data_IF_553604119112
#
_entry.id   IF_553604119112
#
_cell.length_a   1.000
_cell.length_b   1.000
_cell.length_c   1.000
_cell.angle_alpha   90.00
_cell.angle_beta   90.00
_cell.angle_gamma   90.00
#
_symmetry.space_group_name_H-M   'P 1'
#
loop_
_entity.id
_entity.type
_entity.pdbx_description
1 polymer ?
#
# COMPACT_ATOMS: atom_id res chain seq x y z
N UNK A 1 24.15 -8.69 3.84
CA UNK A 1 23.91 -8.95 2.39
C UNK A 1 24.64 -8.58 1.47
N UNK A 2 24.81 -8.87 0.46
CA UNK A 2 25.59 -8.23 -0.41
C UNK A 2 24.65 -7.65 -2.20
N UNK A 3 24.98 -6.51 -2.42
CA UNK A 3 23.98 -6.19 -3.49
C UNK A 3 25.27 -6.16 -4.93
N UNK A 4 24.71 -6.62 -5.92
CA UNK A 4 25.45 -6.34 -7.24
C UNK A 4 25.26 -5.19 -8.48
N UNK A 5 25.72 -4.14 -8.79
CA UNK A 5 25.80 -3.12 -9.59
C UNK A 5 26.18 -3.21 -10.85
N UNK A 6 25.78 -3.55 -12.36
CA UNK A 6 26.91 -3.62 -13.46
C UNK A 6 27.16 -1.99 -13.72
N UNK A 7 27.98 -1.50 -14.19
CA UNK A 7 28.45 -0.09 -15.07
C UNK A 7 28.82 -0.57 -16.84
N UNK A 8 28.57 -0.18 -17.28
CA UNK A 8 28.77 -0.48 -19.14
C UNK A 8 28.81 1.11 -19.60
N UNK A 9 30.42 1.33 -19.97
CA UNK A 9 31.15 1.88 -20.65
C UNK A 9 31.06 1.66 -21.85
N UNK A 10 30.49 2.57 -22.60
CA UNK A 10 30.91 2.65 -24.45
C UNK A 10 31.74 3.96 -24.74
N UNK A 11 32.78 3.84 -25.47
CA UNK A 11 33.70 4.57 -26.28
C UNK A 11 32.76 5.27 -27.21
N UNK A 12 32.68 6.53 -27.38
CA UNK A 12 32.05 7.33 -28.39
C UNK A 12 33.22 8.42 -28.66
N UNK A 13 33.37 8.64 -30.19
CA UNK A 13 34.03 9.82 -30.19
C UNK A 13 35.04 9.21 -31.91
N UNK A 14 36.03 10.20 -32.54
CA UNK A 14 36.80 10.05 -32.99
C UNK A 14 38.14 9.16 -32.30
N UNK A 15 38.57 9.69 -31.42
CA UNK A 15 39.75 9.16 -30.79
C UNK A 15 39.33 8.07 -29.64
N UNK A 16 40.30 7.10 -29.34
CA UNK A 16 40.34 6.19 -27.93
C UNK A 16 40.67 6.75 -27.03
N UNK A 17 39.90 5.90 -25.85
CA UNK A 17 40.44 6.23 -24.53
C UNK A 17 42.09 5.94 -24.06
N UNK A 18 42.94 6.82 -23.44
CA UNK A 18 44.41 6.37 -23.14
C UNK A 18 44.03 5.78 -21.23
N UNK A 19 44.60 4.62 -20.73
CA UNK A 19 44.93 4.49 -19.48
C UNK A 19 43.42 4.51 -18.54
N UNK A 20 41.98 4.13 -19.09
CA UNK A 20 40.90 4.04 -18.82
C UNK A 20 41.02 3.18 -17.47
N UNK A 21 40.07 3.82 -16.92
CA UNK A 21 39.84 3.12 -15.41
C UNK A 21 37.99 3.21 -14.99
N UNK A 22 37.82 2.26 -13.84
CA UNK A 22 36.81 2.69 -13.46
C UNK A 22 36.92 2.16 -11.96
N UNK A 23 36.45 3.23 -11.20
CA UNK A 23 36.49 3.42 -9.83
C UNK A 23 35.25 2.91 -9.22
N UNK A 24 34.81 2.05 -8.20
CA UNK A 24 33.73 1.90 -7.72
C UNK A 24 33.34 1.77 -6.19
N UNK A 25 33.15 3.20 -5.79
CA UNK A 25 32.81 3.46 -4.16
C UNK A 25 31.24 3.14 -3.58
N UNK A 26 31.42 2.68 -2.58
CA UNK A 26 30.28 2.71 -1.61
C UNK A 26 29.94 3.51 -0.02
N UNK A 27 29.18 3.91 -0.59
CA UNK A 27 29.15 5.36 0.58
C UNK A 27 30.25 6.29 0.89
N UNK A 28 31.24 6.16 -0.19
CA UNK A 28 32.52 7.11 0.09
C UNK A 28 33.73 6.34 -0.08
N UNK A 29 33.37 5.43 0.19
CA UNK A 29 34.85 4.13 0.39
C UNK A 29 34.79 3.28 -0.96
N UNK A 30 36.34 3.47 -1.24
CA UNK A 30 36.87 2.35 -2.13
C UNK A 30 36.14 1.15 -2.03
N UNK A 31 35.81 0.27 -2.95
CA UNK A 31 35.56 -1.00 -3.01
C UNK A 31 36.12 -1.51 -3.71
N UNK A 32 36.04 -1.22 -5.38
CA UNK A 32 36.89 -1.83 -6.32
C UNK A 32 37.43 -0.75 -7.11
N UNK A 33 38.49 -1.21 -7.98
CA UNK A 33 39.22 -0.38 -9.28
C UNK A 33 39.88 -1.18 -10.38
N UNK A 34 39.01 -1.20 -11.71
CA UNK A 34 39.39 -2.02 -12.80
C UNK A 34 40.04 -0.62 -13.73
N UNK A 35 41.78 -1.65 -14.15
CA UNK A 35 42.27 -0.78 -15.11
C UNK A 35 41.84 -0.99 -16.57
N UNK A 36 41.61 -0.49 -17.28
CA UNK A 36 41.15 -1.23 -18.70
C UNK A 36 42.02 -0.81 -19.69
N UNK A 37 42.62 0.33 -19.42
CA UNK A 37 43.37 0.26 -20.26
C UNK A 37 43.82 1.38 -21.45
N UNK A 38 43.87 0.81 -22.55
CA UNK A 38 43.45 1.75 -23.60
C UNK A 38 42.45 1.22 -24.35
N UNK A 39 41.25 1.97 -24.80
CA UNK A 39 40.09 1.87 -25.17
C UNK A 39 39.92 2.34 -26.40
N UNK A 40 39.74 1.40 -27.69
CA UNK A 40 39.35 1.69 -28.78
C UNK A 40 37.77 2.57 -28.97
N UNK A 41 37.71 3.37 -29.71
CA UNK A 41 36.14 3.87 -30.42
C UNK A 41 35.42 2.83 -30.74
N UNK A 42 34.20 3.03 -30.12
CA UNK A 42 33.15 1.55 -30.53
C UNK A 42 33.36 0.54 -29.60
N UNK A 43 34.70 0.84 -28.93
CA UNK A 43 34.50 -0.42 -27.67
C UNK A 43 33.37 -0.38 -26.37
N UNK A 44 33.14 -1.29 -26.13
CA UNK A 44 32.57 -1.30 -24.37
C UNK A 44 33.30 -2.43 -23.77
N UNK A 45 32.62 -1.96 -22.42
CA UNK A 45 33.02 -3.08 -21.26
C UNK A 45 32.02 -2.48 -20.24
N UNK A 46 31.78 -4.08 -19.79
CA UNK A 46 30.82 -4.38 -18.56
C UNK A 46 31.43 -4.38 -17.48
N UNK A 47 31.48 -3.87 -16.28
CA UNK A 47 31.89 -4.11 -15.20
C UNK A 47 31.23 -3.99 -13.74
N UNK A 48 30.81 -5.33 -13.37
CA UNK A 48 30.12 -5.53 -11.66
C UNK A 48 31.20 -5.19 -10.90
N UNK A 49 30.44 -4.62 -9.91
CA UNK A 49 31.09 -4.30 -8.63
C UNK A 49 29.87 -4.70 -7.67
N UNK A 50 29.94 -5.68 -6.67
CA UNK A 50 30.00 -6.66 -5.53
C UNK A 50 30.09 -5.64 -4.19
N UNK A 51 29.01 -4.81 -3.13
CA UNK A 51 29.61 -4.81 -2.12
C UNK A 51 28.39 -5.09 -0.86
N UNK A 52 28.64 -5.27 0.21
CA UNK A 52 28.08 -5.18 1.59
C UNK A 52 27.38 -4.21 1.65
N UNK A 53 26.04 -3.83 1.79
CA UNK A 53 24.89 -2.80 1.94
C UNK A 53 25.09 -2.95 3.63
N UNK A 54 24.60 -1.66 4.12
CA UNK A 54 24.81 -1.29 5.34
C UNK A 54 22.48 -1.35 5.81
N UNK A 55 22.74 -2.25 6.62
CA UNK A 55 21.24 -2.31 7.16
C UNK A 55 20.72 -1.15 7.95
N UNK A 56 19.61 -0.97 7.63
CA UNK A 56 18.54 0.78 8.19
C UNK A 56 19.03 1.76 7.79
N UNK A 57 20.07 1.48 6.40
CA UNK A 57 20.13 3.35 5.70
C UNK A 57 20.15 3.15 4.38
N UNK A 58 20.45 4.23 3.90
CA UNK A 58 19.87 4.03 2.43
C UNK A 58 21.99 3.97 1.98
N UNK A 59 22.27 3.26 0.92
CA UNK A 59 23.68 3.14 0.52
C UNK A 59 23.58 3.85 -1.23
N UNK A 60 24.82 4.49 -0.99
CA UNK A 60 25.11 5.28 -1.93
C UNK A 60 26.04 4.27 -3.15
N UNK A 61 26.08 4.01 -3.70
CA UNK A 61 26.85 3.45 -5.07
C UNK A 61 27.19 4.33 -6.24
N UNK A 62 29.05 4.83 -5.83
CA UNK A 62 29.24 5.55 -7.10
C UNK A 62 30.31 4.64 -7.88
N UNK A 63 29.99 4.95 -9.22
CA UNK A 63 30.57 4.46 -10.51
C UNK A 63 31.65 5.74 -10.93
N UNK A 64 32.85 5.91 -10.74
CA UNK A 64 33.59 6.83 -11.19
C UNK A 64 34.47 6.36 -12.17
N UNK A 65 34.46 6.64 -13.84
CA UNK A 65 35.00 6.68 -14.71
C UNK A 65 36.49 7.90 -15.13
N UNK A 66 37.93 7.21 -15.49
CA UNK A 66 38.84 8.25 -15.50
C UNK A 66 39.28 7.91 -17.09
N UNK A 67 39.98 8.55 -17.72
CA UNK A 67 41.08 8.51 -18.33
C UNK A 67 41.53 9.82 -18.75
N UNK A 68 43.28 8.69 -19.19
CA UNK A 68 44.74 10.42 -19.47
C UNK A 68 44.29 11.26 -20.39
N UNK A 69 43.50 11.16 -20.93
CA UNK A 69 43.58 12.04 -22.53
C UNK A 69 41.50 12.93 -22.58
N UNK A 70 41.08 12.58 -21.29
CA UNK A 70 39.95 13.35 -20.83
C UNK A 70 40.13 14.63 -19.83
N UNK A 71 39.71 14.87 -19.69
CA UNK A 71 39.69 16.37 -19.15
C UNK A 71 38.67 16.52 -17.86
N UNK A 72 37.98 15.06 -17.66
CA UNK A 72 36.94 15.32 -17.20
C UNK A 72 36.68 14.33 -16.30
N UNK A 73 35.93 13.48 -14.90
CA UNK A 73 35.91 12.38 -14.88
C UNK A 73 34.27 12.17 -14.84
N UNK A 74 33.66 11.38 -15.63
CA UNK A 74 32.56 10.92 -15.77
C UNK A 74 32.24 9.79 -14.31
N UNK A 75 30.52 10.04 -13.94
CA UNK A 75 29.78 9.23 -12.50
C UNK A 75 28.61 9.11 -12.79
N UNK A 76 28.78 7.76 -12.58
CA UNK A 76 27.33 7.26 -12.92
C UNK A 76 27.26 7.11 -10.94
N UNK A 77 25.79 7.22 -10.59
CA UNK A 77 25.51 7.37 -9.16
C UNK A 77 24.40 6.45 -8.78
N UNK A 78 23.60 5.65 -8.21
CA UNK A 78 22.95 4.52 -7.85
C UNK A 78 22.76 4.66 -6.07
N UNK A 79 21.81 4.27 -6.06
CA UNK A 79 21.21 3.97 -4.29
C UNK A 79 20.59 2.90 -3.87
N UNK A 80 20.79 2.40 -3.00
CA UNK A 80 19.96 0.87 -2.67
C UNK A 80 19.44 1.33 -1.14
N UNK A 81 18.20 1.43 -0.52
CA UNK A 81 18.22 0.94 1.18
C UNK A 81 17.96 -0.04 1.49
N UNK A 82 19.25 -0.18 2.38
CA UNK A 82 19.00 -1.88 2.93
C UNK A 82 18.23 -1.40 4.56
N UNK A 83 17.35 -2.46 4.51
CA UNK A 83 16.36 -2.21 5.32
C UNK A 83 16.78 -2.90 6.53
N UNK A 84 16.90 -2.68 7.94
CA UNK A 84 17.24 -3.60 9.28
C UNK A 84 16.23 -4.67 9.37
N UNK A 85 14.80 -4.89 8.80
CA UNK A 85 14.31 -5.80 8.90
C UNK A 85 13.63 -5.89 7.90
N UNK A 86 12.40 -6.96 7.77
CA UNK A 86 11.69 -6.24 6.77
C UNK A 86 9.54 -6.16 7.46
N UNK A 87 9.22 -4.71 7.37
CA UNK A 87 8.24 -4.88 7.76
C UNK A 87 7.39 -5.15 7.38
N UNK A 88 5.95 -5.77 8.38
CA UNK A 88 4.42 -6.29 7.56
C UNK A 88 4.07 -5.13 7.30
N UNK A 89 3.52 -5.17 5.77
CA UNK A 89 3.00 -3.87 5.05
C UNK A 89 1.27 -4.23 5.42
N UNK A 90 0.81 -3.66 6.41
CA UNK A 90 -0.97 -3.72 6.71
C UNK A 90 -1.70 -2.53 6.17
N UNK A 91 -2.06 -2.84 5.21
CA UNK A 91 -2.77 -2.20 3.79
C UNK A 91 -4.52 -1.79 4.89
N UNK A 92 -4.91 -0.29 5.39
CA UNK A 92 -6.24 0.43 5.15
C UNK A 92 -6.48 0.30 4.35
N UNK A 93 -7.96 0.14 4.69
CA UNK A 93 -8.59 0.30 3.33
C UNK A 93 -10.05 0.82 4.01
N UNK A 94 -10.48 2.39 3.43
CA UNK A 94 -12.01 2.69 3.97
C UNK A 94 -12.93 2.40 2.63
N UNK A 95 -13.81 2.45 2.97
CA UNK A 95 -15.33 1.96 1.76
C UNK A 95 -16.03 3.29 2.09
N UNK A 96 -16.43 4.22 1.42
CA UNK A 96 -17.60 5.41 1.84
C UNK A 96 -18.98 4.07 1.06
N UNK A 97 -19.90 4.07 2.05
CA UNK A 97 -20.77 3.44 1.96
C UNK A 97 -22.22 4.04 2.52
N UNK A 98 -23.53 3.53 2.19
CA UNK A 98 -24.65 4.05 3.06
C UNK A 98 -25.96 2.74 2.65
N UNK A 99 -26.77 2.80 4.04
CA UNK A 99 -27.90 2.20 3.65
C UNK A 99 -28.66 2.28 2.53
N UNK A 100 -28.80 3.39 1.94
CA UNK A 100 -29.30 3.74 0.73
C UNK A 100 -28.75 3.38 -0.62
N UNK A 101 -27.31 2.79 -0.62
CA UNK A 101 -26.12 2.62 -1.61
C UNK A 101 -26.68 1.47 -2.16
N UNK A 102 -27.29 0.94 -3.46
CA UNK A 102 -27.99 -0.13 -3.66
C UNK A 102 -27.13 -0.80 -3.98
N UNK A 103 -25.44 -0.48 -4.58
CA UNK A 103 -24.29 -1.40 -5.58
C UNK A 103 -23.57 -1.46 -4.48
N UNK A 104 -23.58 -1.13 -3.03
CA UNK A 104 -22.83 -0.77 -2.21
C UNK A 104 -22.45 -2.66 -1.62
N UNK A 105 -23.02 -3.45 -1.77
CA UNK A 105 -23.17 -4.98 -1.81
C UNK A 105 -22.04 -5.59 -1.90
N UNK A 106 -21.30 -5.07 -3.49
CA UNK A 106 -20.22 -5.41 -4.36
C UNK A 106 -19.27 -5.34 -3.79
N UNK A 107 -19.27 -3.97 -2.68
CA UNK A 107 -17.66 -3.77 -2.50
C UNK A 107 -17.75 -4.61 -0.83
N UNK A 108 -19.04 -5.02 -0.28
CA UNK A 108 -19.19 -5.69 1.28
C UNK A 108 -18.59 -6.52 0.48
N UNK A 109 -19.14 -7.95 0.02
CA UNK A 109 -18.81 -8.91 -0.58
C UNK A 109 -17.59 -9.29 -1.21
N UNK A 110 -17.05 -8.37 -1.65
CA UNK A 110 -15.54 -8.00 -1.87
C UNK A 110 -14.05 -8.57 -0.48
N UNK A 111 -14.84 -7.39 0.28
CA UNK A 111 -13.94 -7.32 1.63
C UNK A 111 -14.23 -8.68 2.46
N UNK A 112 -15.16 -8.85 2.47
CA UNK A 112 -15.44 -10.31 2.89
C UNK A 112 -14.86 -11.23 2.69
N UNK A 113 -15.07 -11.56 1.10
CA UNK A 113 -14.04 -12.77 0.41
C UNK A 113 -12.54 -12.61 0.74
N UNK A 114 -11.94 -11.24 0.61
CA UNK A 114 -10.98 -10.33 1.05
C UNK A 114 -10.30 -11.19 2.74
N UNK A 115 -11.40 -11.07 3.33
CA UNK A 115 -10.91 -11.20 4.82
C UNK A 115 -10.73 -12.89 5.28
N UNK A 116 -11.72 -13.41 4.31
CA UNK A 116 -11.37 -14.80 4.59
C UNK A 116 -10.33 -15.44 3.83
N UNK A 117 -9.34 -14.85 2.56
CA UNK A 117 -8.52 -15.61 1.84
C UNK A 117 -7.39 -15.21 2.93
N UNK A 118 -6.39 -16.43 3.20
CA UNK A 118 -5.51 -16.27 4.20
C UNK A 118 -3.94 -15.06 3.36
N UNK A 119 -4.07 -15.08 2.21
CA UNK A 119 -3.35 -13.91 1.80
C UNK A 119 -3.44 -12.55 2.14
N UNK A 120 -4.50 -12.10 2.76
CA UNK A 120 -5.03 -10.71 3.16
C UNK A 120 -5.02 -10.67 4.93
N UNK A 121 -5.37 -11.61 4.84
CA UNK A 121 -6.27 -12.24 6.54
C UNK A 121 -5.74 -11.51 7.67
N UNK A 122 -4.17 -11.02 7.52
CA UNK A 122 -3.35 -10.45 8.77
C UNK A 122 -2.73 -9.13 8.11
N UNK A 123 -2.93 -9.16 6.78
CA UNK A 123 -2.49 -7.62 6.20
C UNK A 123 -3.78 -6.62 5.62
N UNK A 124 -4.45 -6.96 5.41
CA UNK A 124 -5.96 -6.01 5.23
C UNK A 124 -6.99 -5.93 6.19
N UNK A 125 -7.09 -4.51 5.97
CA UNK A 125 -7.85 -4.10 7.78
C UNK A 125 -9.09 -2.69 6.85
N UNK A 126 -9.83 -3.55 6.17
CA UNK A 126 -11.25 -2.65 5.65
C UNK A 126 -11.81 -2.03 6.78
N UNK A 127 -12.60 -0.71 6.47
CA UNK A 127 -13.47 0.12 7.27
C UNK A 127 -14.55 0.35 6.33
N UNK A 128 -16.08 0.09 6.82
CA UNK A 128 -17.07 1.16 6.11
C UNK A 128 -17.36 2.25 6.60
N UNK A 129 -17.35 3.41 5.98
CA UNK A 129 -17.68 4.87 6.50
C UNK A 129 -18.72 4.94 5.99
N UNK A 130 -19.41 4.95 6.51
CA UNK A 130 -20.83 5.13 5.93
C UNK A 130 -21.47 7.16 5.98
N UNK A 131 -22.01 7.24 4.89
CA UNK A 131 -22.00 8.76 4.53
C UNK A 131 -24.18 9.07 4.73
N UNK A 132 -24.00 10.17 5.19
CA UNK A 132 -25.38 10.80 5.02
C UNK A 132 -26.10 11.23 3.77
N UNK A 133 -24.91 11.11 2.60
CA UNK A 133 -25.27 12.05 1.41
C UNK A 133 -26.62 11.66 0.47
N UNK A 134 -27.02 10.18 0.85
CA UNK A 134 -27.65 9.91 -0.10
C UNK A 134 -29.22 9.15 0.75
N UNK A 135 -28.90 10.28 1.88
CA UNK A 135 -30.31 9.81 3.06
C UNK A 135 -29.70 9.30 4.38
N UNK A 136 -30.74 9.32 5.06
CA UNK A 136 -31.12 9.55 6.47
C UNK A 136 -30.06 7.69 6.74
N UNK A 137 -29.00 8.03 7.75
CA UNK A 137 -27.97 6.36 7.73
C UNK A 137 -27.59 6.56 8.93
N UNK A 138 -28.09 5.45 10.16
CA UNK A 138 -27.79 5.76 11.73
C UNK A 138 -26.16 5.52 11.72
N UNK A 139 -25.35 5.05 10.61
CA UNK A 139 -24.03 4.51 11.10
C UNK A 139 -23.17 5.88 11.37
N UNK A 140 -24.02 6.84 10.03
CA UNK A 140 -23.38 8.22 9.32
C UNK A 140 -22.59 9.27 10.35
N UNK A 141 -21.10 8.97 10.24
CA UNK A 141 -20.63 10.13 10.99
C UNK A 141 -20.04 11.56 10.78
N UNK A 142 -20.47 12.57 10.68
CA UNK A 142 -19.91 13.72 9.65
C UNK A 142 -18.65 13.97 10.09
N UNK A 143 -18.38 13.82 11.34
CA UNK A 143 -16.66 14.15 11.76
C UNK A 143 -15.76 13.22 10.61
N UNK A 144 -16.10 12.30 10.86
CA UNK A 144 -15.08 10.87 10.20
C UNK A 144 -15.34 10.57 8.51
N UNK A 145 -16.39 10.89 8.16
CA UNK A 145 -16.58 10.89 6.45
C UNK A 145 -15.94 12.31 5.73
N UNK A 146 -15.98 13.51 6.18
CA UNK A 146 -15.63 14.95 6.48
C UNK A 146 -14.25 15.25 5.87
N UNK A 147 -13.50 13.81 6.55
CA UNK A 147 -12.02 13.74 5.98
C UNK A 147 -11.82 12.86 4.80
N UNK A 148 -12.14 12.09 4.31
CA UNK A 148 -11.87 11.71 3.12
C UNK A 148 -12.33 12.41 1.79
N UNK A 149 -11.80 12.10 0.94
CA UNK A 149 -11.03 13.34 -0.02
C UNK A 149 -12.46 13.85 -1.24
N UNK A 150 -13.46 12.41 -0.95
CA UNK A 150 -14.62 12.82 -1.57
C UNK A 150 -15.95 11.82 -0.93
N UNK A 151 -16.10 12.70 -0.03
CA UNK A 151 -17.55 11.80 0.86
C UNK A 151 -18.82 11.99 0.77
N UNK A 152 -19.25 12.47 -0.83
CA UNK A 152 -20.65 12.78 -1.35
C UNK A 152 -20.85 11.49 -2.00
N UNK A 153 -20.46 10.57 -2.25
CA UNK A 153 -20.74 9.38 -3.23
C UNK A 153 -19.97 8.28 -2.48
N UNK A 154 -20.92 6.89 -2.76
CA UNK A 154 -20.74 5.60 -2.14
C UNK A 154 -21.55 4.85 -3.37
N UNK A 155 -20.44 3.98 -4.04
CA UNK A 155 -19.32 3.50 -3.24
C UNK A 155 -18.24 4.11 -3.69
N UNK A 156 -16.77 4.45 -2.89
CA UNK A 156 -15.68 4.78 -3.66
C UNK A 156 -14.82 3.93 -2.38
N UNK A 157 -14.07 3.16 -2.81
CA UNK A 157 -12.36 2.41 -2.29
C UNK A 157 -11.03 3.49 -2.13
N UNK A 158 -10.82 3.58 -0.91
CA UNK A 158 -9.63 4.71 -0.36
C UNK A 158 -8.83 3.83 -0.17
N UNK A 159 -7.69 2.76 -0.89
CA UNK A 159 -6.67 2.05 0.10
C UNK A 159 -5.53 3.64 0.51
N UNK A 160 -5.44 2.95 2.01
CA UNK A 160 -4.24 4.09 2.60
C UNK A 160 -4.64 6.03 1.80
N UNK A 161 -5.29 5.98 1.99
CA UNK A 161 -6.00 7.23 1.08
C UNK A 161 -5.45 7.71 -0.24
N UNK A 162 -4.39 6.91 -0.47
CA UNK A 162 -3.60 7.39 -2.13
C UNK A 162 -4.29 6.92 -2.75
N UNK A 163 -4.90 6.29 -3.23
CA UNK A 163 -5.82 6.11 -4.62
C UNK A 163 -7.08 5.94 -4.15
N UNK A 164 -7.95 6.37 -5.47
CA UNK A 164 -9.72 6.47 -5.11
C UNK A 164 -10.08 5.26 -6.34
N UNK A 165 -11.07 4.06 -6.18
CA UNK A 165 -11.35 3.46 -7.01
C UNK A 165 -13.08 3.31 -6.70
N UNK A 166 -13.49 3.25 -7.79
CA UNK A 166 -14.95 3.47 -8.26
C UNK A 166 -15.66 2.05 -8.31
N UNK A 167 -16.08 1.77 -6.72
CA UNK A 167 -16.89 0.49 -5.91
C UNK A 167 -18.14 0.09 -7.23
N UNK A 168 -18.70 0.66 -7.99
CA UNK A 168 -19.71 0.71 -8.92
C UNK A 168 -19.20 0.03 -9.49
N UNK A 169 -18.01 -0.22 -10.17
CA UNK A 169 -17.60 -1.52 -11.43
C UNK A 169 -17.60 -2.70 -11.34
N UNK A 170 -18.54 -3.36 -10.89
CA UNK A 170 -18.42 -4.77 -10.81
C UNK A 170 -17.37 -5.69 -11.04
N UNK A 171 -16.85 -5.40 -12.25
CA UNK A 171 -15.80 -6.52 -13.03
C UNK A 171 -14.22 -6.11 -12.29
N UNK A 172 -14.18 -4.64 -11.29
CA UNK A 172 -12.91 -4.43 -10.71
C UNK A 172 -13.31 -4.65 -9.32
N UNK A 173 -14.61 -4.62 -8.53
CA UNK A 173 -14.42 -5.59 -7.36
C UNK A 173 -14.86 -6.48 -7.70
N UNK A 174 -15.29 -8.01 -8.12
CA UNK A 174 -15.18 -9.26 -8.51
C UNK A 174 -14.08 -9.66 -7.72
N UNK A 175 -13.94 -10.47 -7.06
CA UNK A 175 -13.22 -11.27 -5.79
C UNK A 175 -12.10 -12.49 -6.90
N UNK A 176 -11.13 -11.77 -7.58
CA UNK A 176 -9.98 -12.64 -8.33
C UNK A 176 -8.88 -11.65 -8.11
N UNK A 177 -8.24 -12.86 -6.69
CA UNK A 177 -6.63 -12.29 -6.73
C UNK A 177 -5.87 -12.55 -7.82
N UNK A 178 -6.11 -13.15 -8.93
CA UNK A 178 -5.39 -13.74 -10.39
C UNK A 178 -5.24 -12.62 -11.31
N UNK A 179 -6.48 -11.92 -11.19
CA UNK A 179 -7.08 -11.09 -12.59
C UNK A 179 -5.87 -9.81 -12.19
N UNK A 180 -5.44 -9.32 -12.91
CA UNK A 180 -4.77 -7.78 -12.66
C UNK A 180 -5.83 -6.76 -13.25
N UNK A 181 -7.10 -6.86 -13.30
CA UNK A 181 -8.46 -5.68 -12.89
C UNK A 181 -8.97 -5.95 -11.93
N UNK A 182 -8.67 -6.68 -11.25
CA UNK A 182 -9.62 -6.47 -10.22
C UNK A 182 -8.78 -5.44 -8.86
N UNK A 183 -9.57 -5.15 -7.97
CA UNK A 183 -9.09 -4.69 -7.26
C UNK A 183 -8.95 -5.73 -5.66
N UNK A 184 -8.70 -6.96 -5.78
CA UNK A 184 -8.23 -8.19 -4.94
C UNK A 184 -6.89 -7.74 -5.67
N UNK A 185 -6.36 -8.21 -6.69
CA UNK A 185 -5.07 -8.62 -7.30
C UNK A 185 -4.10 -6.99 -6.74
N UNK A 186 -4.66 -5.78 -7.29
CA UNK A 186 -4.10 -4.68 -6.73
C UNK A 186 -3.82 -4.60 -5.40
N UNK A 187 -4.81 -4.82 -4.62
CA UNK A 187 -4.68 -4.98 -3.10
C UNK A 187 -3.16 -6.22 -2.74
N UNK A 188 -3.74 -7.34 -3.10
CA UNK A 188 -2.50 -8.30 -3.05
C UNK A 188 -0.86 -7.18 -3.45
N UNK A 189 -1.03 -6.72 -4.64
CA UNK A 189 0.71 -6.13 -5.11
C UNK A 189 0.94 -5.18 -4.48
N UNK A 190 0.28 -4.38 -3.85
CA UNK A 190 0.26 -3.66 -2.90
C UNK A 190 0.96 -3.93 -1.35
N UNK A 191 0.23 -4.78 -0.81
CA UNK A 191 0.45 -5.37 0.40
C UNK A 191 2.14 -6.39 -0.30
N UNK A 192 2.58 -6.61 -1.20
CA UNK A 192 3.60 -7.21 -1.25
C UNK A 192 4.52 -6.00 -1.66
N UNK A 193 4.57 -4.54 -1.83
CA UNK A 193 5.25 -3.06 -1.80
C UNK A 193 5.85 -2.90 -0.42
N UNK A 194 7.45 -3.43 -0.10
CA UNK A 194 8.67 -2.89 0.74
C UNK A 194 7.32 -1.44 1.34
N UNK A 195 7.24 -1.50 3.01
CA UNK A 195 6.98 -0.49 3.72
C UNK A 195 8.20 -0.16 4.62
N UNK A 196 8.33 0.98 5.08
CA UNK A 196 9.40 1.03 5.73
C UNK A 196 9.03 1.67 7.51
N UNK A 197 8.17 1.04 7.55
CA UNK A 197 7.59 1.26 9.25
C UNK A 197 6.42 0.02 9.16
N UNK A 198 7.04 -0.32 10.73
CA UNK A 198 6.00 -1.59 11.17
C UNK A 198 5.06 -1.04 12.49
N UNK A 199 3.66 -1.43 12.17
CA UNK A 199 3.02 -0.82 13.19
C UNK A 199 2.39 -1.85 13.88
N UNK A 200 2.37 -1.56 15.24
CA UNK A 200 1.81 -2.21 15.82
C UNK A 200 0.68 -1.83 16.98
N UNK A 201 -0.45 -2.27 17.20
CA UNK A 201 -1.39 -1.34 18.00
C UNK A 201 -1.90 -2.64 19.34
N UNK A 202 -1.89 -1.76 20.40
CA UNK A 202 -2.17 -2.61 21.50
C UNK A 202 -4.01 -1.63 22.36
N UNK A 203 -4.75 -2.39 22.77
CA UNK A 203 -5.78 -1.50 23.20
C UNK A 203 -6.33 -2.40 24.66
N UNK A 204 -7.41 -1.75 25.21
CA UNK A 204 -7.96 -2.26 26.64
C UNK A 204 -8.76 -1.01 26.95
N UNK A 205 -10.09 -2.14 26.80
CA UNK A 205 -11.37 -0.79 27.91
C UNK A 205 -10.71 -0.99 29.27
N UNK A 206 -10.83 0.53 29.49
CA UNK A 206 -11.02 0.99 30.86
C UNK A 206 -13.11 1.33 31.24
N UNK A 207 -13.35 0.56 31.92
CA UNK A 207 -14.54 0.86 32.66
C UNK A 207 -14.91 1.61 34.23
N UNK A 208 -15.37 1.91 34.48
CA UNK A 208 -15.10 3.09 35.11
C UNK A 208 -17.01 2.98 36.09
N UNK A 209 -16.50 1.91 36.83
CA UNK A 209 -17.87 1.70 37.63
C UNK A 209 -19.12 3.11 38.95
N UNK A 210 -18.45 3.82 38.48
CA UNK A 210 -19.24 5.14 38.96
C UNK A 210 -20.27 5.75 38.18
N UNK A 211 -19.92 5.59 37.10
CA UNK A 211 -20.56 7.07 35.78
C UNK A 211 -21.34 6.01 34.37
N UNK A 212 -21.21 4.52 34.36
CA UNK A 212 -21.48 3.20 33.62
C UNK A 212 -20.37 3.69 32.54
N UNK A 213 -18.98 4.88 32.85
CA UNK A 213 -18.59 5.45 31.28
C UNK A 213 -17.41 4.02 31.21
N UNK A 214 -17.11 4.18 30.03
CA UNK A 214 -16.56 3.28 29.02
C UNK A 214 -15.27 3.87 28.03
N UNK A 215 -14.04 3.82 28.58
CA UNK A 215 -12.80 4.44 27.01
C UNK A 215 -12.15 3.50 27.20
N UNK A 216 -10.98 3.55 25.96
CA UNK A 216 -10.46 2.45 25.28
C UNK A 216 -8.90 2.89 25.26
N UNK A 217 -8.00 2.46 25.72
CA UNK A 217 -6.80 2.87 26.40
C UNK A 217 -5.92 2.34 24.87
N UNK A 218 -5.77 3.05 24.08
CA UNK A 218 -4.57 2.94 23.02
C UNK A 218 -3.15 2.95 22.56
N UNK A 219 -2.58 2.01 22.45
CA UNK A 219 -0.59 2.28 21.96
C UNK A 219 -0.67 1.97 20.81
N UNK A 220 0.27 2.73 20.18
CA UNK A 220 0.74 2.23 19.19
C UNK A 220 2.45 2.10 19.37
N UNK A 221 2.92 1.35 18.46
CA UNK A 221 4.71 1.29 18.93
C UNK A 221 4.81 1.19 16.98
N UNK A 222 5.83 2.04 16.78
CA UNK A 222 6.26 2.48 15.49
C UNK A 222 7.51 1.98 15.41
N UNK A 223 7.80 1.08 14.53
CA UNK A 223 9.09 0.74 14.24
C UNK A 223 9.48 0.91 12.61
N UNK A 224 10.56 1.68 13.14
CA UNK A 224 11.02 2.42 11.31
C UNK A 224 12.23 1.03 11.09
N UNK A 225 12.00 0.81 10.11
CA UNK A 225 13.10 -0.14 9.27
C UNK A 225 14.31 0.31 9.09
N UNK A 226 14.44 1.54 8.78
CA UNK A 226 15.43 2.22 8.54
C UNK A 226 15.70 3.35 9.06
N UNK A 227 16.44 4.29 9.07
CA UNK A 227 16.94 5.69 9.26
C UNK A 227 16.07 6.83 8.17
N UNK A 228 14.48 7.62 9.01
CA UNK A 228 14.26 8.31 8.30
C UNK A 228 14.76 10.14 8.59
N UNK A 229 15.08 10.92 8.01
CA UNK A 229 15.66 11.97 8.03
C UNK A 229 14.59 13.30 7.39
N UNK A 230 14.36 14.07 8.34
CA UNK A 230 13.05 14.93 8.54
C UNK A 230 11.23 13.77 7.77
N UNK A 231 11.41 13.18 8.13
CA UNK A 231 10.28 12.44 8.38
C UNK A 231 8.86 12.99 9.49
N UNK A 232 7.70 13.63 9.21
CA UNK A 232 6.89 14.37 10.00
C UNK A 232 5.85 13.00 10.21
N UNK A 233 6.19 12.19 11.32
CA UNK A 233 5.34 11.21 11.54
C UNK A 233 4.04 11.58 12.10
N UNK A 234 3.21 10.96 12.14
CA UNK A 234 1.91 11.35 13.20
C UNK A 234 1.11 10.09 13.43
N UNK A 235 0.60 9.96 14.25
CA UNK A 235 -0.21 8.55 14.46
C UNK A 235 -1.87 9.16 14.45
N UNK A 236 -2.70 8.58 14.39
CA UNK A 236 -4.24 8.39 14.22
C UNK A 236 -5.03 7.08 14.68
N UNK A 237 -5.27 7.18 15.67
CA UNK A 237 -6.06 5.92 16.22
C UNK A 237 -7.55 6.14 15.62
N UNK A 238 -7.85 5.09 14.99
CA UNK A 238 -9.64 4.95 14.18
C UNK A 238 -10.29 4.00 15.32
N UNK A 239 -11.45 4.41 15.83
CA UNK A 239 -12.28 3.42 16.34
C UNK A 239 -13.52 2.88 15.44
N UNK A 240 -13.38 1.51 15.55
CA UNK A 240 -14.51 0.85 14.52
C UNK A 240 -15.69 -0.41 14.94
N UNK A 241 -16.87 0.47 14.89
CA UNK A 241 -17.85 -0.68 15.91
C UNK A 241 -18.19 -1.65 15.04
N UNK A 242 -18.16 -3.10 15.33
CA UNK A 242 -18.65 -4.19 14.54
C UNK A 242 -20.07 -4.92 14.83
N UNK A 243 -20.45 -5.51 13.91
CA UNK A 243 -21.61 -5.97 14.42
C UNK A 243 -22.61 -4.91 14.49
N UNK A 244 -22.73 -3.90 13.70
CA UNK A 244 -23.79 -2.91 14.15
C UNK A 244 -25.01 -3.55 13.11
N UNK A 245 -26.68 -3.13 13.78
CA UNK A 245 -27.60 -3.34 13.44
C UNK A 245 -28.70 -3.80 13.84
N UNK A 246 -29.59 -3.40 13.84
CA UNK A 246 -31.19 -3.57 14.57
C UNK A 246 -31.97 -4.52 14.01
N UNK A 247 -32.50 -5.83 14.39
CA UNK A 247 -33.43 -6.65 13.50
C UNK A 247 -34.81 -6.34 13.46
N UNK A 248 -35.26 -6.26 12.55
CA UNK A 248 -36.85 -5.81 12.30
C UNK A 248 -37.31 -4.44 12.01
N UNK A 249 -36.29 -3.00 12.25
CA UNK A 249 -36.22 -2.09 12.12
C UNK A 249 -35.95 -1.43 10.70
N UNK A 250 -36.75 -0.69 9.95
CA UNK A 250 -36.66 -0.49 8.51
C UNK A 250 -35.59 0.88 8.40
N UNK A 251 -35.27 1.48 9.43
CA UNK A 251 -34.17 2.47 9.16
C UNK A 251 -32.56 1.45 9.19
N UNK A 252 -32.79 0.28 9.28
CA UNK A 252 -31.20 -0.17 9.36
C UNK A 252 -31.33 -1.48 7.83
N UNK A 253 -32.24 -0.98 7.31
CA UNK A 253 -31.90 -1.46 5.84
C UNK A 253 -30.86 -0.85 4.44
N UNK A 254 -30.37 -2.46 4.12
CA UNK A 254 -29.79 -2.40 2.78
C UNK A 254 -30.41 -1.80 1.55
N UNK A 255 -30.51 -1.20 0.86
CA UNK A 255 -30.78 -1.13 -0.47
C UNK A 255 -29.75 -2.38 -1.36
N UNK A 256 -30.39 -3.46 -1.97
CA UNK A 256 -29.73 -4.18 -2.82
C UNK A 256 -30.42 -3.93 -4.12
N UNK A 257 -29.41 -3.29 -5.08
CA UNK A 257 -30.11 -3.82 -6.51
C UNK A 257 -29.38 -4.74 -7.05
N UNK A 258 -28.70 -5.62 -6.49
CA UNK A 258 -28.46 -7.10 -6.87
C UNK A 258 -29.36 -7.62 -7.05
N UNK A 259 -30.71 -7.71 -6.05
CA UNK A 259 -31.72 -8.85 -6.02
C UNK A 259 -32.34 -8.98 -7.03
N UNK A 260 -32.30 -10.04 -7.43
CA UNK A 260 -33.11 -10.65 -8.47
C UNK A 260 -32.07 -10.88 -9.75
N UNK A 261 -30.81 -10.12 -10.12
CA UNK A 261 -29.78 -9.73 -10.95
C UNK A 261 -28.98 -11.37 -11.26
N UNK A 262 -28.91 -11.50 -12.41
CA UNK A 262 -27.66 -12.77 -13.06
C UNK A 262 -26.64 -12.00 -12.83
N UNK A 263 -25.85 -11.96 -11.95
CA UNK A 263 -24.31 -11.65 -12.26
C UNK A 263 -23.61 -13.28 -11.90
N UNK A 264 -22.38 -12.57 -12.74
CA UNK A 264 -21.01 -13.63 -12.65
C UNK A 264 -20.86 -13.44 -10.74
N UNK A 265 -20.56 -14.73 -10.62
CA UNK A 265 -20.25 -15.12 -9.22
C UNK A 265 -21.25 -15.06 -7.89
N UNK A 266 -22.35 -14.92 -8.37
CA UNK A 266 -23.19 -14.64 -7.71
C UNK A 266 -23.16 -13.80 -6.27
N UNK A 267 -21.92 -12.87 -5.77
CA UNK A 267 -22.00 -12.24 -5.28
C UNK A 267 -22.11 -11.76 -3.75
N UNK A 268 -21.84 -13.33 -3.68
CA UNK A 268 -21.70 -13.94 -1.69
C UNK A 268 -23.59 -14.27 -1.75
N UNK A 269 -24.15 -14.38 -2.60
CA UNK A 269 -25.86 -14.33 -2.16
C UNK A 269 -26.26 -13.21 -2.20
N UNK A 270 -25.83 -12.14 -2.07
CA UNK A 270 -26.84 -10.91 -2.66
C UNK A 270 -27.74 -10.79 -3.39
N UNK A 271 -27.71 -11.69 -4.97
CA UNK A 271 -28.78 -11.81 -5.79
C UNK A 271 -29.79 -12.30 -5.51
N UNK A 272 -29.77 -13.57 -4.62
CA UNK A 272 -30.80 -13.92 -3.66
C UNK A 272 -31.69 -13.17 -2.57
N UNK A 273 -31.03 -12.30 -1.86
CA UNK A 273 -31.33 -11.35 -1.16
C UNK A 273 -32.27 -10.04 -1.40
N UNK A 274 -33.61 -9.71 -0.77
CA UNK A 274 -34.61 -9.04 -1.29
C UNK A 274 -34.05 -7.69 -1.59
N UNK A 275 -34.83 -6.74 -2.27
CA UNK A 275 -34.36 -5.45 -1.79
C UNK A 275 -35.83 -4.33 -1.56
N UNK A 276 -35.51 -3.99 -0.19
CA UNK A 276 -34.55 -3.69 0.57
C UNK A 276 -34.24 -5.17 1.43
N UNK A 277 -33.23 -5.45 1.85
CA UNK A 277 -32.22 -6.33 2.68
C UNK A 277 -32.54 -6.00 4.18
N UNK A 278 -32.89 -6.75 4.88
CA UNK A 278 -33.10 -6.62 6.33
C UNK A 278 -32.34 -7.46 7.06
N UNK A 279 -32.39 -6.86 8.52
CA UNK A 279 -31.38 -7.81 9.59
C UNK A 279 -30.22 -8.21 9.46
N UNK A 280 -29.58 -7.54 8.47
CA UNK A 280 -28.22 -7.41 7.85
C UNK A 280 -27.05 -6.98 9.60
N UNK A 281 -26.25 -7.71 9.71
CA UNK A 281 -25.20 -7.16 10.17
C UNK A 281 -23.82 -6.69 10.17
N UNK A 282 -23.62 -5.40 10.29
CA UNK A 282 -22.39 -4.85 9.55
C UNK A 282 -20.84 -4.97 10.42
N UNK A 283 -19.67 -4.76 9.77
CA UNK A 283 -18.84 -5.66 9.94
C UNK A 283 -17.91 -4.36 9.48
#
# INVERSE_FOLDING_TARGET
DTYELTATIDVVGAEGLKNAQLIFDVNGELVDMWELGNMACGQTASLTGVANIVKGKKNVFTFRFTADNQAWEQTAVASVTGLAFIPTHRLFVEETTSLHCGNCPIGMYTFEKMLEDPQFKDCFFPSSVHIAAMGYDPMATDLYYSKLPDSSVAPLVYPERETVYDGFKAVDMIYDPTNEETFAYRMARRIATPTYLDVDVAGKWIVYDEDDTTSVQCTATVRPAMTLHGANLRVAFILTENNVGLDGNIYWMQSNYLSGKQVEGNLGGWTQLPDPTLNLRFH
#
